data_IF_745198462259
#
_entry.id   IF_745198462259
#
_cell.length_a   1.000
_cell.length_b   1.000
_cell.length_c   1.000
_cell.angle_alpha   90.00
_cell.angle_beta   90.00
_cell.angle_gamma   90.00
#
_symmetry.space_group_name_H-M   'P 1'
#
loop_
_entity.id
_entity.type
_entity.pdbx_description
1 polymer ?
#
# COMPACT_ATOMS: atom_id res chain seq x y z
N UNK A 1 5.76 -23.92 -1.72
CA UNK A 1 4.47 -24.46 -0.07
C UNK A 1 3.52 -23.29 -0.26
N UNK A 2 3.83 -22.18 0.09
CA UNK A 2 3.16 -21.02 0.59
C UNK A 2 2.01 -20.34 -0.85
N UNK A 3 2.26 -21.07 -2.14
CA UNK A 3 1.61 -20.97 -3.13
C UNK A 3 0.76 -22.00 -3.07
N UNK A 4 0.70 -23.52 -2.55
CA UNK A 4 -0.56 -24.36 -2.69
C UNK A 4 -1.01 -24.13 -1.64
N UNK A 5 -0.28 -23.58 -0.33
CA UNK A 5 -1.85 -23.01 1.00
C UNK A 5 -2.49 -22.30 0.25
N UNK A 6 -2.33 -21.29 -0.25
CA UNK A 6 -2.81 -19.87 -0.71
C UNK A 6 -4.08 -20.42 -1.65
N UNK A 7 -3.60 -21.64 -2.60
CA UNK A 7 -4.02 -22.18 -3.59
C UNK A 7 -5.64 -22.70 -2.96
N UNK A 8 -5.30 -23.65 -2.53
CA UNK A 8 -6.53 -24.49 -1.62
C UNK A 8 -7.32 -23.31 -0.30
N UNK A 9 -6.88 -22.55 0.06
CA UNK A 9 -7.56 -21.20 1.06
C UNK A 9 -8.47 -20.91 -0.37
N UNK A 10 -7.70 -20.28 -1.33
CA UNK A 10 -8.86 -19.65 -2.43
C UNK A 10 -10.11 -20.59 -2.81
N UNK A 11 -9.56 -21.70 -2.57
CA UNK A 11 -10.60 -23.00 -3.29
C UNK A 11 -12.28 -22.93 -2.92
N UNK A 12 -11.76 -22.74 -1.38
CA UNK A 12 -12.74 -22.49 -0.01
C UNK A 12 -14.07 -20.70 -0.45
N UNK A 13 -13.60 -20.06 -1.48
CA UNK A 13 -13.98 -19.01 -1.92
C UNK A 13 -15.42 -18.87 -2.76
N UNK A 14 -16.01 -18.11 -3.10
CA UNK A 14 -16.94 -18.37 -3.80
C UNK A 14 -16.28 -18.54 -5.36
N UNK A 15 -16.90 -18.58 -6.51
CA UNK A 15 -17.05 -18.56 -8.21
C UNK A 15 -15.80 -17.34 -8.05
N UNK A 16 -16.99 -16.18 -8.41
CA UNK A 16 -16.33 -15.18 -8.39
C UNK A 16 -15.21 -14.83 -7.98
N UNK A 17 -15.24 -14.85 -6.19
CA UNK A 17 -13.70 -14.88 -6.09
C UNK A 17 -12.36 -15.44 -6.24
N UNK A 18 -12.80 -16.70 -6.30
CA UNK A 18 -11.83 -17.62 -6.72
C UNK A 18 -11.31 -17.48 -8.44
N UNK A 19 -12.05 -17.08 -9.21
CA UNK A 19 -11.68 -16.15 -10.51
C UNK A 19 -10.86 -15.14 -10.54
N UNK A 20 -11.28 -13.58 -9.68
CA UNK A 20 -10.66 -12.56 -9.70
C UNK A 20 -9.51 -12.99 -8.64
N UNK A 21 -8.99 -13.97 -7.44
CA UNK A 21 -7.86 -14.30 -7.57
C UNK A 21 -7.10 -14.69 -8.54
N UNK A 22 -7.58 -15.93 -9.75
CA UNK A 22 -7.18 -16.05 -10.16
C UNK A 22 -6.55 -15.26 -11.73
N UNK A 23 -7.26 -13.92 -11.61
CA UNK A 23 -6.50 -13.15 -12.49
C UNK A 23 -5.98 -12.19 -12.36
N UNK A 24 -5.29 -12.45 -10.83
CA UNK A 24 -3.67 -11.60 -10.04
C UNK A 24 -2.55 -12.40 -10.65
N UNK A 25 -2.63 -13.75 -10.82
CA UNK A 25 -1.76 -14.69 -11.14
C UNK A 25 -0.68 -14.01 -12.61
N UNK A 26 -1.64 -13.67 -13.35
CA UNK A 26 -0.46 -13.07 -14.29
C UNK A 26 0.41 -12.19 -13.87
N UNK A 27 -0.26 -10.80 -13.14
CA UNK A 27 0.09 -9.56 -12.70
C UNK A 27 1.51 -10.00 -11.82
N UNK A 28 1.37 -11.39 -10.99
CA UNK A 28 2.30 -11.39 -9.96
C UNK A 28 3.71 -11.81 -10.78
N UNK A 29 3.35 -12.54 -11.65
CA UNK A 29 4.36 -13.58 -12.82
C UNK A 29 5.50 -12.13 -13.43
N UNK A 30 4.27 -11.16 -13.93
CA UNK A 30 4.98 -9.55 -14.48
C UNK A 30 5.63 -8.74 -13.80
N UNK A 31 5.50 -8.70 -12.51
CA UNK A 31 6.24 -8.22 -11.26
C UNK A 31 7.50 -7.79 -11.36
N UNK A 32 8.45 -8.74 -11.22
CA UNK A 32 9.66 -9.11 -11.29
C UNK A 32 10.31 -8.68 -12.12
N UNK A 33 9.96 -8.42 -13.78
CA UNK A 33 9.99 -7.71 -14.94
C UNK A 33 10.35 -6.13 -14.72
N UNK A 34 8.99 -5.88 -13.92
CA UNK A 34 8.80 -4.17 -14.46
C UNK A 34 9.51 -3.30 -13.39
N UNK A 35 10.96 -3.84 -12.79
CA UNK A 35 11.90 -2.71 -12.34
C UNK A 35 12.93 -2.69 -13.36
N UNK A 36 12.58 -3.30 -14.56
CA UNK A 36 13.25 -3.53 -15.76
C UNK A 36 13.00 -2.31 -17.10
N UNK A 37 11.61 -2.53 -16.95
CA UNK A 37 10.26 -1.60 -17.97
C UNK A 37 9.96 -0.48 -17.31
N UNK A 38 10.02 0.03 -16.26
CA UNK A 38 9.32 1.23 -15.89
C UNK A 38 9.58 1.84 -14.26
N UNK A 39 9.84 3.01 -14.07
CA UNK A 39 10.40 3.44 -12.97
C UNK A 39 9.79 3.62 -11.49
N UNK A 40 7.87 2.77 -12.09
CA UNK A 40 7.19 2.88 -11.07
C UNK A 40 7.29 1.59 -10.72
N UNK A 41 8.10 0.24 -10.44
CA UNK A 41 7.74 -0.71 -9.97
C UNK A 41 6.60 -0.97 -8.40
N UNK A 42 7.02 -0.06 -7.73
CA UNK A 42 6.44 -0.22 -6.59
C UNK A 42 4.90 0.11 -6.90
N UNK A 43 4.44 1.15 -7.88
CA UNK A 43 2.73 0.82 -7.75
C UNK A 43 2.35 0.06 -8.60
N UNK A 44 2.92 -1.12 -9.12
CA UNK A 44 2.22 -2.48 -9.81
C UNK A 44 2.62 -3.53 -8.75
N UNK A 45 3.81 -3.14 -7.80
CA UNK A 45 3.78 -4.08 -6.45
C UNK A 45 2.56 -3.40 -5.76
N UNK A 46 1.85 -2.31 -5.32
CA UNK A 46 0.94 -2.04 -4.97
C UNK A 46 -0.79 -2.75 -5.38
N UNK A 47 -0.81 -2.44 -6.79
CA UNK A 47 -2.08 -3.07 -7.32
C UNK A 47 -1.99 -4.44 -7.27
N UNK A 48 -0.91 -5.52 -7.22
CA UNK A 48 -1.15 -6.29 -6.74
C UNK A 48 -0.93 -6.77 -5.42
N UNK A 49 -0.41 -6.30 -4.42
CA UNK A 49 -0.09 -6.75 -2.96
C UNK A 49 -1.52 -6.29 -2.41
N UNK A 50 -2.52 -5.16 -3.19
CA UNK A 50 -3.44 -4.82 -2.66
C UNK A 50 -4.94 -5.48 -2.91
N UNK A 51 -4.65 -6.80 -3.93
CA UNK A 51 -5.40 -7.53 -4.35
C UNK A 51 -6.50 -7.94 -3.49
N UNK A 52 -6.12 -8.58 -2.61
CA UNK A 52 -6.89 -8.92 -1.65
C UNK A 52 -7.78 -8.45 -1.05
N UNK A 53 -8.17 -7.07 -1.17
CA UNK A 53 -9.27 -5.72 -0.97
C UNK A 53 -10.88 -6.56 -2.00
N UNK A 54 -10.01 -6.96 -2.84
CA UNK A 54 -11.50 -6.99 -4.12
C UNK A 54 -11.88 -8.11 -4.53
N UNK A 55 -10.75 -9.63 -3.71
CA UNK A 55 -11.18 -10.83 -3.50
C UNK A 55 -12.20 -10.58 -2.20
N UNK A 56 -11.82 -10.10 -1.00
CA UNK A 56 -12.54 -10.09 -0.13
C UNK A 56 -14.19 -9.22 -0.48
N UNK A 57 -14.39 -8.06 -0.82
CA UNK A 57 -15.26 -7.46 -1.60
C UNK A 57 -16.07 -8.33 -2.38
N UNK A 58 -16.02 -9.15 -3.12
CA UNK A 58 -16.78 -10.25 -4.09
C UNK A 58 -16.62 -11.43 -3.51
N UNK A 59 -16.28 -12.04 -2.27
CA UNK A 59 -16.52 -12.97 -1.14
C UNK A 59 -17.88 -12.27 -0.63
N UNK A 60 -18.27 -11.09 -0.06
CA UNK A 60 -19.00 -11.29 0.53
C UNK A 60 -20.23 -10.12 0.59
N UNK A 61 -19.90 -9.53 -0.92
CA UNK A 61 -20.73 -9.54 -1.93
C UNK A 61 -21.03 -9.59 -3.37
N UNK A 62 -21.91 -9.12 -3.71
CA UNK A 62 -22.16 -9.69 -5.37
C UNK A 62 -21.35 -8.89 -6.27
N UNK A 63 -21.12 -8.02 -5.62
CA UNK A 63 -20.00 -6.96 -6.78
C UNK A 63 -19.05 -6.03 -5.81
N UNK A 64 -18.32 -5.63 -6.27
CA UNK A 64 -16.79 -4.46 -5.85
C UNK A 64 -17.86 -3.47 -5.45
N UNK A 65 -17.56 -2.97 -4.35
CA UNK A 65 -18.45 -1.96 -3.70
C UNK A 65 -17.60 -0.72 -3.64
N UNK A 66 -18.69 0.30 -3.90
CA UNK A 66 -17.94 1.58 -3.82
C UNK A 66 -16.99 1.51 -2.81
N UNK A 67 -17.11 1.58 -1.10
CA UNK A 67 -15.95 1.55 -0.09
C UNK A 67 -14.85 0.35 -0.28
N UNK A 68 -14.92 -0.83 -0.69
CA UNK A 68 -13.70 -1.54 -0.84
C UNK A 68 -13.05 -1.08 -2.48
N UNK A 69 -13.59 -0.26 -3.21
CA UNK A 69 -12.93 0.07 -4.75
C UNK A 69 -11.45 1.70 -3.40
N UNK A 70 -12.66 2.60 -2.89
CA UNK A 70 -11.73 3.31 -2.32
C UNK A 70 -10.23 2.62 -1.28
N UNK A 71 -10.71 1.90 -0.49
CA UNK A 71 -10.22 0.96 0.91
C UNK A 71 -8.83 0.39 -0.55
N UNK A 72 -9.28 -0.06 -1.57
CA UNK A 72 -8.32 -0.86 -2.58
C UNK A 72 -7.30 0.48 -3.05
N UNK A 73 -7.36 1.33 -3.15
CA UNK A 73 -6.69 2.70 -3.43
C UNK A 73 -5.77 3.07 -1.98
N UNK A 74 -6.77 2.73 -1.06
CA UNK A 74 -5.77 3.34 0.19
C UNK A 74 -4.42 2.47 0.08
N UNK A 75 -4.61 1.09 -0.15
CA UNK A 75 -3.69 0.28 0.41
C UNK A 75 -2.71 0.29 -1.02
N UNK A 76 -2.71 1.02 -2.43
CA UNK A 76 -2.05 1.12 -3.33
C UNK A 76 -1.03 2.10 -3.06
N UNK A 77 -2.04 3.29 -2.80
CA UNK A 77 -1.01 4.46 -2.03
C UNK A 77 -0.12 3.96 -0.96
N UNK A 78 -0.60 3.23 -0.31
CA UNK A 78 0.09 2.91 1.01
C UNK A 78 1.59 2.36 0.58
N UNK A 79 1.18 1.23 -0.25
CA UNK A 79 2.34 0.48 -0.52
C UNK A 79 3.10 1.14 -1.53
N UNK A 80 3.18 1.83 -2.19
CA UNK A 80 3.74 2.97 -3.42
C UNK A 80 4.21 3.83 -2.16
N UNK A 81 3.80 4.76 -0.99
CA UNK A 81 4.70 5.13 -0.12
C UNK A 81 5.85 4.39 0.45
N UNK A 82 5.42 3.69 1.20
CA UNK A 82 6.36 2.55 2.06
C UNK A 82 7.72 1.97 1.13
N UNK A 83 6.84 1.43 -0.48
CA UNK A 83 7.71 0.57 -0.95
C UNK A 83 8.84 1.67 -1.58
N UNK A 84 8.76 3.12 -1.61
CA UNK A 84 9.67 4.31 -2.23
C UNK A 84 10.44 4.31 -0.88
N UNK A 85 9.69 4.37 0.28
CA UNK A 85 10.69 4.71 0.98
C UNK A 85 12.01 3.67 1.24
N UNK A 86 11.86 2.05 0.82
CA UNK A 86 12.22 1.10 0.92
C UNK A 86 13.81 1.22 0.25
N UNK A 87 12.70 1.63 -1.48
CA UNK A 87 13.96 1.93 -2.74
C UNK A 87 14.79 2.94 -2.61
N UNK A 88 14.65 3.74 -1.66
CA UNK A 88 15.89 4.83 -1.37
C UNK A 88 16.98 3.90 -0.30
N UNK A 89 16.62 2.53 0.54
CA UNK A 89 18.06 1.96 0.92
C UNK A 89 18.60 1.69 -0.05
N UNK A 90 17.94 1.00 -1.12
CA UNK A 90 18.99 0.83 -2.29
C UNK A 90 19.30 1.38 -3.92
N UNK A 91 18.88 2.50 -3.70
CA UNK A 91 18.98 3.52 -4.34
C UNK A 91 20.33 3.63 -5.02
N UNK A 92 21.18 3.99 -4.36
CA UNK A 92 22.72 3.44 -4.85
C UNK A 92 22.93 2.81 -5.98
N UNK A 93 22.48 0.81 -5.39
CA UNK A 93 22.61 0.21 -6.04
C UNK A 93 22.10 0.11 -7.44
N UNK A 94 20.68 0.56 -7.36
CA UNK A 94 19.87 0.82 -8.18
C UNK A 94 20.19 1.51 -9.45
N UNK A 95 20.81 3.11 -9.36
CA UNK A 95 21.95 3.79 -9.94
C UNK A 95 22.65 3.13 -10.68
N UNK A 96 23.82 2.05 -10.07
CA UNK A 96 24.98 1.60 -10.36
C UNK A 96 24.44 0.46 -11.82
N UNK A 97 23.66 -0.12 -11.54
CA UNK A 97 23.04 -1.51 -11.95
C UNK A 97 21.95 -1.18 -12.73
N UNK A 98 21.56 0.16 -13.36
CA UNK A 98 20.35 0.79 -14.06
C UNK A 98 18.89 0.39 -14.17
N UNK A 99 18.89 0.04 -12.40
CA UNK A 99 17.40 -0.18 -12.03
C UNK A 99 16.69 0.51 -12.10
N UNK A 100 15.43 0.66 -12.62
CA UNK A 100 14.53 1.34 -12.45
C UNK A 100 13.65 1.72 -10.92
N UNK A 101 13.43 2.17 -10.51
CA UNK A 101 12.67 2.49 -9.14
C UNK A 101 11.83 3.59 -8.83
N UNK A 102 11.38 4.09 -8.03
CA UNK A 102 10.64 5.74 -7.30
C UNK A 102 11.92 6.36 -7.30
N UNK A 103 13.04 5.56 -6.09
CA UNK A 103 13.66 6.37 -5.69
C UNK A 103 14.30 7.02 -6.66
N UNK A 104 15.36 6.57 -7.68
CA UNK A 104 15.86 6.51 -8.59
C UNK A 104 15.14 7.84 -9.35
N UNK A 105 13.59 7.76 -9.87
CA UNK A 105 12.77 8.53 -10.53
C UNK A 105 12.51 10.11 -9.72
N UNK A 106 12.27 9.95 -8.71
CA UNK A 106 12.22 11.06 -7.57
C UNK A 106 13.07 12.20 -6.88
N UNK A 107 14.44 10.93 -7.19
CA UNK A 107 15.72 11.72 -6.69
C UNK A 107 15.53 12.24 -4.98
N UNK A 108 15.69 13.89 -4.91
CA UNK A 108 15.73 14.46 -3.89
C UNK A 108 14.13 14.79 -3.22
N UNK A 109 13.38 14.52 -4.59
CA UNK A 109 11.68 14.99 -4.53
C UNK A 109 11.23 13.87 -3.56
N UNK A 110 11.60 12.67 -3.25
CA UNK A 110 11.69 11.34 -2.95
C UNK A 110 9.91 11.64 -1.78
N UNK A 111 10.71 12.57 -0.59
CA UNK A 111 10.12 13.37 0.26
C UNK A 111 8.71 13.22 0.00
N UNK A 112 8.62 14.85 -1.15
CA UNK A 112 7.16 15.22 -1.33
C UNK A 112 6.33 14.02 -2.31
N UNK A 113 7.09 13.15 -2.76
CA UNK A 113 6.09 12.11 -3.09
C UNK A 113 5.52 11.60 -1.96
N UNK A 114 6.26 10.57 -1.53
CA UNK A 114 5.56 9.92 -0.18
C UNK A 114 4.70 11.01 0.74
N UNK A 115 4.74 12.14 0.99
CA UNK A 115 3.94 12.85 1.83
C UNK A 115 2.24 12.95 0.67
N UNK A 116 2.79 13.17 -0.76
CA UNK A 116 1.48 13.27 -1.49
C UNK A 116 0.71 11.83 -1.61
N UNK A 117 1.34 10.48 -1.68
CA UNK A 117 0.60 9.37 -1.03
C UNK A 117 -0.10 9.59 -0.07
N UNK A 118 0.57 10.02 1.08
CA UNK A 118 -0.32 10.07 2.40
C UNK A 118 -1.22 10.99 2.44
N UNK A 119 -0.98 12.19 2.00
CA UNK A 119 -2.19 13.00 1.32
C UNK A 119 -3.38 12.49 0.84
N UNK A 120 -3.37 11.70 -0.02
CA UNK A 120 -4.29 10.54 -1.04
C UNK A 120 -5.11 9.78 -0.08
N UNK A 121 -4.25 9.42 0.81
CA UNK A 121 -4.83 8.07 1.81
C UNK A 121 -5.69 8.94 2.75
N UNK A 122 -5.09 10.05 3.53
CA UNK A 122 -5.59 10.85 4.31
C UNK A 122 -7.05 11.38 3.84
N UNK A 123 -7.02 11.94 2.79
CA UNK A 123 -8.34 12.33 1.89
C UNK A 123 -9.49 11.08 1.53
N UNK A 124 -9.06 9.92 1.23
CA UNK A 124 -9.70 8.92 1.27
C UNK A 124 -10.52 8.52 2.32
N UNK A 125 -9.46 8.22 3.63
CA UNK A 125 -9.95 7.91 4.68
C UNK A 125 -11.12 9.03 5.42
N UNK A 126 -10.78 10.23 5.21
CA UNK A 126 -11.61 11.19 6.11
C UNK A 126 -13.22 10.71 5.37
N UNK A 127 -13.28 9.98 3.71
CA UNK A 127 -14.57 9.90 3.79
C UNK A 127 -15.21 9.09 4.46
N UNK A 128 -14.25 7.84 4.32
CA UNK A 128 -14.26 6.97 5.71
C UNK A 128 -15.25 7.43 7.35
N UNK A 129 -14.25 7.90 8.30
CA UNK A 129 -14.54 8.93 9.30
C UNK A 129 -15.70 9.66 9.07
N UNK A 130 -16.41 10.47 7.97
CA UNK A 130 -17.57 10.89 8.01
C UNK A 130 -18.70 9.94 7.77
N UNK A 131 -18.81 8.64 7.48
CA UNK A 131 -19.73 7.09 7.75
C UNK A 131 -19.64 6.77 8.66
N UNK A 132 -18.56 7.19 9.43
CA UNK A 132 -18.57 6.17 10.87
C UNK A 132 -19.39 6.37 11.93
N UNK A 133 -20.06 4.76 11.99
CA UNK A 133 -20.87 4.83 13.40
C UNK A 133 -20.47 5.54 15.08
N UNK A 134 -18.73 5.97 14.66
CA UNK A 134 -18.57 6.21 15.86
C UNK A 134 -17.29 7.38 15.48
N UNK A 135 -17.95 8.71 14.90
CA UNK A 135 -17.22 9.70 14.49
C UNK A 135 -16.06 10.05 15.00
N UNK A 136 -16.20 10.18 16.19
CA UNK A 136 -15.25 10.96 17.50
C UNK A 136 -14.33 9.99 17.38
N UNK A 137 -13.86 8.87 17.54
CA UNK A 137 -13.32 7.70 17.64
C UNK A 137 -12.49 7.77 16.55
N UNK A 138 -12.72 7.70 15.34
CA UNK A 138 -12.54 7.25 13.67
C UNK A 138 -11.81 9.01 13.54
N UNK A 139 -12.23 10.07 14.03
CA UNK A 139 -11.41 11.53 13.91
C UNK A 139 -10.32 11.42 14.82
N UNK A 140 -10.26 10.90 15.97
CA UNK A 140 -8.73 10.64 16.72
C UNK A 140 -7.71 9.78 15.97
N UNK A 141 -8.25 8.44 15.48
CA UNK A 141 -7.40 7.90 14.64
C UNK A 141 -7.02 8.12 13.99
N UNK A 142 -7.76 8.95 12.58
CA UNK A 142 -7.19 9.69 11.54
C UNK A 142 -6.27 10.95 12.01
N UNK A 143 -6.61 11.30 13.01
CA UNK A 143 -5.83 12.84 13.40
C UNK A 143 -4.35 12.04 13.61
N UNK A 144 -4.14 11.29 14.38
CA UNK A 144 -2.92 10.54 14.86
C UNK A 144 -2.31 9.67 13.89
N UNK A 145 -3.17 9.24 12.88
CA UNK A 145 -2.74 8.71 11.54
C UNK A 145 -1.47 9.41 11.06
N UNK A 146 -2.63 10.79 10.65
CA UNK A 146 -1.64 12.11 10.24
C UNK A 146 -0.13 12.59 10.64
N UNK A 147 -0.76 12.64 12.33
CA UNK A 147 0.46 13.25 12.86
C UNK A 147 1.84 12.35 13.09
N UNK A 148 1.76 11.37 13.29
CA UNK A 148 2.46 9.87 13.13
C UNK A 148 3.18 9.94 11.77
N UNK A 149 2.58 9.83 10.54
CA UNK A 149 2.96 9.80 9.00
C UNK A 149 3.64 11.17 8.91
N UNK A 150 3.59 12.22 9.55
CA UNK A 150 4.03 13.55 9.39
C UNK A 150 5.26 13.54 9.88
N UNK A 151 5.48 13.03 11.05
CA UNK A 151 6.67 13.03 12.05
C UNK A 151 7.35 12.18 11.28
N UNK A 152 6.88 11.08 11.14
CA UNK A 152 7.96 10.01 10.61
C UNK A 152 8.91 10.39 8.72
N UNK A 153 7.96 10.93 8.06
CA UNK A 153 8.43 11.32 6.80
C UNK A 153 9.48 12.54 7.25
N UNK A 154 9.35 13.58 7.94
CA UNK A 154 10.39 15.14 8.26
C UNK A 154 11.35 14.59 8.78
N UNK A 155 11.62 13.58 9.88
CA UNK A 155 12.60 12.85 10.32
C UNK A 155 13.30 11.66 9.54
N UNK A 156 12.63 11.33 8.39
CA UNK A 156 13.00 10.54 7.46
C UNK A 156 14.38 10.85 6.70
N UNK A 157 16.00 10.45 6.78
CA UNK A 157 16.79 10.98 5.68
C UNK A 157 16.66 10.55 4.64
N UNK A 158 16.54 10.76 3.74
CA UNK A 158 16.84 9.84 2.58
C UNK A 158 17.93 9.55 1.72
N UNK A 159 19.27 10.25 2.33
CA UNK A 159 20.61 9.80 1.71
C UNK A 159 20.71 8.99 3.01
N UNK A 160 20.22 8.23 3.68
CA UNK A 160 21.38 7.10 5.01
C UNK A 160 20.32 6.01 4.53
N UNK A 161 20.56 4.74 4.08
CA UNK A 161 20.13 3.56 4.11
C UNK A 161 18.81 2.76 5.17
N UNK A 162 20.02 3.14 6.36
CA UNK A 162 19.43 2.87 7.30
C UNK A 162 18.31 3.47 7.97
N UNK A 163 18.43 4.90 7.92
CA UNK A 163 17.27 5.64 7.93
C UNK A 163 16.08 5.21 7.03
N UNK A 164 16.21 4.82 5.94
CA UNK A 164 15.42 4.27 4.96
C UNK A 164 14.47 2.86 5.54
N UNK A 165 15.44 1.85 5.74
CA UNK A 165 15.19 0.69 6.65
C UNK A 165 14.45 0.65 8.17
N UNK A 166 14.62 1.67 8.61
CA UNK A 166 14.06 2.16 10.04
C UNK A 166 12.50 2.63 9.76
N UNK A 167 12.52 4.11 8.71
CA UNK A 167 11.43 4.11 8.45
C UNK A 167 9.93 2.97 7.35
N UNK A 168 11.03 2.79 7.07
CA UNK A 168 10.20 1.56 5.98
C UNK A 168 9.14 0.05 7.39
N UNK A 169 10.02 -0.05 7.86
CA UNK A 169 9.56 -0.69 9.22
C UNK A 169 8.43 -0.30 10.23
N UNK A 170 8.48 0.85 10.60
CA UNK A 170 7.55 1.87 10.97
C UNK A 170 6.21 1.58 10.59
N UNK A 171 6.15 1.09 9.41
CA UNK A 171 4.42 1.55 8.71
C UNK A 171 3.54 0.33 8.94
N UNK A 172 4.29 -0.84 10.22
CA UNK A 172 3.68 -1.93 10.66
C UNK A 172 2.37 -0.87 11.88
N UNK A 173 3.11 0.40 12.08
CA UNK A 173 2.42 1.38 13.26
C UNK A 173 0.82 1.69 12.03
N UNK A 174 1.22 2.08 11.30
CA UNK A 174 0.23 2.43 10.26
C UNK A 174 -0.75 1.43 9.98
N UNK A 175 -0.17 0.18 9.67
CA UNK A 175 -1.16 -0.76 9.59
C UNK A 175 -2.19 -1.17 10.53
N UNK A 176 -1.61 -1.18 11.83
CA UNK A 176 -2.25 -1.21 13.39
C UNK A 176 -3.20 -0.06 13.90
N UNK A 177 -3.28 1.16 12.98
CA UNK A 177 -3.94 1.86 13.31
C UNK A 177 -4.77 2.21 12.07
N UNK A 178 -4.86 1.45 10.99
CA UNK A 178 -5.64 1.30 9.92
C UNK A 178 -6.63 0.75 10.01
N UNK A 179 -6.04 -1.02 10.35
CA UNK A 179 -7.08 -1.56 11.06
C UNK A 179 -7.96 -1.33 12.55
N UNK A 180 -7.58 -0.91 13.30
CA UNK A 180 -8.46 0.02 14.38
C UNK A 180 -9.42 0.94 13.75
N UNK A 181 -9.37 1.72 12.58
CA UNK A 181 -9.66 2.63 12.18
C UNK A 181 -11.07 1.63 11.47
N UNK A 182 -10.55 0.85 10.24
CA UNK A 182 -11.56 0.06 9.92
C UNK A 182 -12.88 -0.28 10.94
N UNK A 183 -11.94 -1.13 12.42
CA UNK A 183 -13.39 -1.34 13.43
C UNK A 183 -14.33 -0.30 13.52
N UNK A 184 -14.24 1.06 13.40
CA UNK A 184 -15.11 2.07 13.89
C UNK A 184 -16.52 2.40 12.73
N UNK A 185 -16.50 1.19 11.25
CA UNK A 185 -17.57 1.45 10.83
C UNK A 185 -18.61 0.12 10.94
#
# INVERSE_FOLDING_TARGET
ILLVISFFILLEFNFKSLVLGLLSVPFVILYPFMKRITFFPQLFLGIIFSWGVLIVSMQFNTRITFDFLLLYFVCIFWTLAYDTIYAYQDRSDDVLNKIKSTAVYFDKNGKRFVQTCYLIILIILSYFVWNSSNFLLSSIIIATIAICTYIAIQKWDITSPLSSNYYFRQNNIFAIMLFLLLQTF
#
